data_IF_534138612420
#
_entry.id   IF_534138612420
#
_cell.length_a   1.000
_cell.length_b   1.000
_cell.length_c   1.000
_cell.angle_alpha   90.00
_cell.angle_beta   90.00
_cell.angle_gamma   90.00
#
_symmetry.space_group_name_H-M   'P 1'
#
loop_
_entity.id
_entity.type
_entity.pdbx_description
1 polymer ?
#
# COMPACT_ATOMS: atom_id res chain seq x y z
N UNK A 1 -27.05 1.03 -18.56
CA UNK A 1 -26.87 2.57 -17.56
C UNK A 1 -27.36 2.68 -16.18
N UNK A 2 -27.49 2.22 -15.32
CA UNK A 2 -27.37 1.26 -13.86
C UNK A 2 -26.32 1.24 -13.57
N UNK A 3 -25.42 0.64 -14.24
CA UNK A 3 -24.00 0.42 -13.47
C UNK A 3 -23.15 1.94 -13.44
N UNK A 4 -23.30 2.65 -14.61
CA UNK A 4 -22.52 3.82 -14.25
C UNK A 4 -22.83 4.68 -13.09
N UNK A 5 -24.10 4.69 -12.79
CA UNK A 5 -24.62 5.37 -11.87
C UNK A 5 -24.05 5.04 -10.59
N UNK A 6 -24.16 3.89 -10.24
CA UNK A 6 -24.02 2.62 -9.16
C UNK A 6 -22.24 2.97 -8.48
N UNK A 7 -21.44 3.20 -9.98
CA UNK A 7 -20.00 3.48 -9.62
C UNK A 7 -19.58 4.65 -9.91
N UNK A 8 -20.47 5.60 -10.09
CA UNK A 8 -20.40 7.47 -9.84
C UNK A 8 -21.36 7.69 -8.13
N UNK A 9 -22.13 6.95 -7.92
CA UNK A 9 -22.49 7.25 -6.50
C UNK A 9 -21.49 6.40 -5.01
N UNK A 10 -20.52 5.34 -5.85
CA UNK A 10 -19.93 4.64 -5.34
C UNK A 10 -18.21 5.39 -4.84
N UNK A 11 -18.13 6.38 -5.63
CA UNK A 11 -16.69 6.92 -5.94
C UNK A 11 -16.91 7.96 -4.81
N UNK A 12 -18.00 8.58 -4.49
CA UNK A 12 -18.06 9.54 -2.78
C UNK A 12 -17.66 8.68 -1.87
N UNK A 13 -18.83 7.86 -1.97
CA UNK A 13 -18.53 6.79 -0.59
C UNK A 13 -17.16 6.16 -0.06
N UNK A 14 -16.51 5.92 -1.27
CA UNK A 14 -15.03 5.23 -1.01
C UNK A 14 -14.30 6.88 -0.40
N UNK A 15 -14.08 7.87 -1.82
CA UNK A 15 -13.46 8.93 -0.86
C UNK A 15 -13.52 9.53 0.89
N UNK A 16 -15.13 9.52 1.16
CA UNK A 16 -15.18 9.58 2.35
C UNK A 16 -14.79 8.65 3.82
N UNK A 17 -14.26 6.98 3.50
CA UNK A 17 -14.18 6.02 3.44
C UNK A 17 -12.61 6.10 3.87
N UNK A 18 -11.83 6.53 2.95
CA UNK A 18 -10.30 6.65 2.69
C UNK A 18 -10.22 8.25 3.60
N UNK A 19 -10.89 8.73 3.52
CA UNK A 19 -10.85 10.07 4.87
C UNK A 19 -11.06 9.30 6.39
N UNK A 20 -12.09 8.52 6.49
CA UNK A 20 -12.24 7.72 8.07
C UNK A 20 -11.12 7.61 7.93
N UNK A 21 -10.64 6.19 7.44
CA UNK A 21 -9.37 5.70 7.22
C UNK A 21 -8.23 6.48 7.90
N UNK A 22 -8.12 7.72 7.28
CA UNK A 22 -6.98 8.28 7.93
C UNK A 22 -7.33 9.22 9.58
N UNK A 23 -8.56 9.74 9.09
CA UNK A 23 -8.83 10.19 10.79
C UNK A 23 -8.21 8.88 11.89
N UNK A 24 -8.80 8.06 11.85
CA UNK A 24 -8.52 6.58 12.63
C UNK A 24 -6.78 6.31 12.70
N UNK A 25 -6.27 6.77 11.73
CA UNK A 25 -4.36 6.63 11.66
C UNK A 25 -4.26 7.64 12.50
N UNK A 26 -4.37 8.85 12.46
CA UNK A 26 -4.25 9.89 13.10
C UNK A 26 -4.66 10.18 14.93
N UNK A 27 -5.88 9.77 15.21
CA UNK A 27 -5.75 9.32 16.53
C UNK A 27 -5.39 7.82 17.28
N UNK A 28 -4.63 7.67 15.81
CA UNK A 28 -3.73 6.21 16.25
C UNK A 28 -4.68 4.59 16.66
N UNK A 29 -6.15 4.75 16.26
CA UNK A 29 -6.69 3.58 15.59
C UNK A 29 -5.87 2.73 14.61
N UNK A 30 -5.02 2.14 14.82
CA UNK A 30 -4.46 1.53 13.92
C UNK A 30 -4.74 0.11 12.84
N UNK A 31 -5.94 -0.49 14.00
CA UNK A 31 -6.20 -1.63 13.79
C UNK A 31 -7.46 -1.38 13.12
N UNK A 32 -8.16 -0.28 12.85
CA UNK A 32 -9.62 0.54 12.66
C UNK A 32 -9.22 0.82 11.30
N UNK A 33 -8.14 1.82 11.07
CA UNK A 33 -7.84 2.65 10.31
C UNK A 33 -7.31 1.28 8.69
N UNK A 34 -6.24 0.52 9.21
CA UNK A 34 -5.83 -0.80 8.29
C UNK A 34 -7.41 -1.57 7.67
N UNK A 35 -8.20 -1.66 8.66
CA UNK A 35 -9.10 -2.41 8.01
C UNK A 35 -9.76 -1.93 7.08
N UNK A 36 -10.09 -0.51 7.17
CA UNK A 36 -10.09 0.29 5.79
C UNK A 36 -9.53 0.58 4.94
N UNK A 37 -8.30 0.61 5.06
CA UNK A 37 -7.35 0.72 3.76
C UNK A 37 -6.99 -0.63 3.27
N UNK A 38 -6.75 -1.58 3.89
CA UNK A 38 -6.99 -3.20 3.31
C UNK A 38 -8.65 -3.59 2.21
N UNK A 39 -10.14 -2.80 3.03
CA UNK A 39 -10.63 -3.08 2.29
C UNK A 39 -10.68 -2.04 0.85
N UNK A 40 -10.29 -1.17 1.24
CA UNK A 40 -9.90 -0.30 -0.11
C UNK A 40 -8.87 -0.57 -1.23
N UNK A 41 -8.24 -1.07 -0.53
CA UNK A 41 -6.57 -2.15 -1.19
C UNK A 41 -7.30 -2.68 -2.23
N UNK A 42 -7.97 -4.08 -1.96
CA UNK A 42 -8.87 -4.87 -2.78
C UNK A 42 -9.76 -4.22 -3.84
N UNK A 43 -10.31 -3.29 -3.84
CA UNK A 43 -11.02 -2.82 -4.45
C UNK A 43 -10.02 -1.66 -5.92
N UNK A 44 -8.69 -1.79 -5.53
CA UNK A 44 -8.18 -1.41 -6.69
C UNK A 44 -7.23 0.17 -5.76
N UNK A 45 -7.60 0.71 -4.76
CA UNK A 45 -7.63 2.56 -4.60
C UNK A 45 -5.81 1.72 -4.39
N UNK A 46 -5.15 2.82 -5.54
CA UNK A 46 -3.30 3.09 -5.02
C UNK A 46 -3.16 3.73 -3.61
N UNK A 47 -3.90 4.85 -2.97
CA UNK A 47 -3.41 5.74 -1.77
C UNK A 47 -4.23 4.34 -0.76
N UNK A 48 -5.04 3.48 -0.71
CA UNK A 48 -5.40 2.33 0.09
C UNK A 48 -4.55 1.70 0.37
N UNK A 49 -3.60 1.13 -0.97
CA UNK A 49 -2.61 -0.21 -1.18
C UNK A 49 -1.65 0.70 -0.38
N UNK A 50 -0.85 1.55 -0.65
CA UNK A 50 0.40 2.37 0.03
C UNK A 50 0.59 2.58 1.12
N UNK A 51 -0.89 3.12 1.64
CA UNK A 51 -1.22 3.11 3.10
C UNK A 51 -1.36 1.82 4.10
N UNK A 52 -1.81 1.18 3.78
CA UNK A 52 -2.00 -0.55 4.32
C UNK A 52 -0.97 -0.78 4.15
N UNK A 53 0.00 -0.83 3.57
CA UNK A 53 1.52 -1.54 2.96
C UNK A 53 2.17 -0.62 4.15
N UNK A 54 2.34 1.06 4.18
CA UNK A 54 2.98 1.70 4.85
C UNK A 54 3.33 1.21 6.63
N UNK A 55 1.87 0.80 7.05
CA UNK A 55 1.51 0.78 8.21
C UNK A 55 1.85 -0.69 9.01
N UNK A 56 1.47 -1.51 7.92
CA UNK A 56 2.38 -3.38 7.77
C UNK A 56 3.62 -2.99 8.11
N UNK A 57 4.31 -2.07 7.41
CA UNK A 57 5.72 -1.93 7.34
C UNK A 57 6.91 -1.08 8.56
N UNK A 58 5.39 -0.42 9.20
CA UNK A 58 6.35 -0.04 10.41
C UNK A 58 5.89 -0.69 11.16
N UNK A 59 4.79 -1.93 11.52
CA UNK A 59 4.38 -2.86 12.57
C UNK A 59 3.50 -1.63 13.54
N UNK A 60 2.58 -0.79 12.98
CA UNK A 60 1.68 0.03 13.58
C UNK A 60 0.54 -1.25 14.02
N UNK A 61 0.46 -2.00 13.35
CA UNK A 61 -0.83 -2.95 13.45
C UNK A 61 -0.72 -3.39 15.00
N UNK A 62 -1.50 -3.50 16.09
CA UNK A 62 -1.47 -3.90 17.07
C UNK A 62 -1.77 -5.50 17.69
N UNK A 63 -0.95 -6.20 17.94
CA UNK A 63 -1.05 -7.15 18.46
C UNK A 63 -1.67 -8.58 17.51
N UNK A 64 -0.92 -9.40 16.89
CA UNK A 64 -1.16 -10.66 16.27
C UNK A 64 -0.89 -10.90 14.56
N UNK A 65 -0.09 -10.57 14.13
CA UNK A 65 0.33 -10.51 13.15
C UNK A 65 2.28 -10.52 13.23
N UNK A 66 2.46 -11.81 13.12
CA UNK A 66 4.16 -11.89 13.20
C UNK A 66 4.76 -11.20 11.93
N UNK A 67 5.86 -10.13 12.64
CA UNK A 67 6.80 -9.30 11.34
C UNK A 67 7.43 -9.77 9.80
N UNK A 68 7.41 -11.03 10.13
CA UNK A 68 7.64 -11.70 8.56
C UNK A 68 6.59 -11.64 8.09
N UNK A 69 5.24 -12.28 8.54
CA UNK A 69 4.48 -11.72 7.78
C UNK A 69 3.61 -10.64 7.13
N UNK A 70 3.80 -9.84 8.03
CA UNK A 70 3.38 -8.47 8.18
C UNK A 70 4.33 -7.60 6.66
N UNK A 71 5.29 -8.18 6.80
CA UNK A 71 6.22 -8.09 5.66
C UNK A 71 5.73 -8.97 4.18
N UNK A 72 5.68 -9.77 3.89
CA UNK A 72 4.90 -10.41 3.17
C UNK A 72 3.85 -9.42 2.45
N UNK A 73 3.16 -9.17 3.11
CA UNK A 73 1.76 -8.65 2.96
C UNK A 73 2.18 -7.07 2.78
N UNK A 74 2.65 -6.40 3.09
CA UNK A 74 3.10 -4.88 2.79
C UNK A 74 4.25 -4.57 0.86
N UNK A 75 4.71 -6.31 0.96
CA UNK A 75 5.36 -6.88 -0.30
C UNK A 75 4.95 -6.47 -1.55
N UNK A 76 3.08 -7.32 -1.47
CA UNK A 76 2.47 -7.03 -2.65
C UNK A 76 1.53 -6.10 -2.33
N UNK A 77 1.48 -5.32 -1.04
CA UNK A 77 0.45 -3.88 -1.03
C UNK A 77 1.37 -2.79 -2.25
N UNK A 78 2.85 -2.85 -1.90
CA UNK A 78 4.07 -2.15 -2.54
C UNK A 78 3.52 -2.71 -4.06
N UNK A 79 4.35 -3.72 -4.23
CA UNK A 79 3.49 -4.44 -5.55
C UNK A 79 2.58 -3.54 -6.14
N UNK A 80 1.32 -3.58 -6.01
CA UNK A 80 -0.04 -3.11 -5.85
C UNK A 80 0.09 -1.85 -6.47
N UNK A 81 0.42 -1.02 -5.87
CA UNK A 81 0.68 0.34 -5.94
C UNK A 81 1.42 0.67 -6.85
N UNK A 82 3.12 0.28 -7.05
CA UNK A 82 4.10 0.21 -7.95
C UNK A 82 3.21 0.35 -9.34
N UNK A 83 2.60 -0.90 -9.23
CA UNK A 83 1.65 -1.17 -10.92
C UNK A 83 0.55 0.21 -11.22
N UNK A 84 0.49 0.75 -9.96
CA UNK A 84 -0.34 1.94 -10.63
C UNK A 84 0.55 2.87 -10.70
N UNK A 85 1.71 3.44 -10.38
CA UNK A 85 2.71 3.91 -10.80
C UNK A 85 2.97 5.03 -9.80
N UNK A 86 2.99 4.54 -8.36
CA UNK A 86 3.47 5.23 -7.46
C UNK A 86 4.50 4.77 -7.06
N UNK A 87 5.39 6.18 -7.09
CA UNK A 87 7.03 6.17 -7.52
C UNK A 87 7.58 5.55 -5.62
N UNK A 88 7.20 5.81 -4.55
CA UNK A 88 7.58 5.62 -3.31
C UNK A 88 7.17 3.81 -3.45
N UNK A 89 6.14 3.35 -3.53
CA UNK A 89 6.15 1.98 -3.85
C UNK A 89 7.25 1.67 -4.72
N UNK A 90 7.63 1.96 -5.56
CA UNK A 90 8.80 1.15 -6.63
C UNK A 90 10.34 1.33 -5.31
N UNK A 91 10.77 2.35 -5.01
CA UNK A 91 11.68 2.80 -4.12
C UNK A 91 11.71 1.38 -2.54
N UNK A 92 10.18 1.58 -2.12
CA UNK A 92 10.01 0.24 -1.08
C UNK A 92 10.35 -1.24 -1.43
N UNK A 93 9.99 -1.24 -2.90
CA UNK A 93 10.16 -2.74 -3.22
C UNK A 93 11.43 -2.75 -3.58
N UNK A 94 12.42 -1.61 -4.15
CA UNK A 94 13.47 -1.92 -4.09
C UNK A 94 14.41 -2.61 -2.83
N UNK A 95 13.87 -1.16 -1.83
CA UNK A 95 14.39 -1.24 0.25
C UNK A 95 13.79 -3.27 0.28
N UNK A 96 12.93 -3.74 -0.23
CA UNK A 96 12.25 -4.83 0.27
C UNK A 96 13.23 -6.15 -0.37
N UNK A 97 13.56 -5.71 -1.81
CA UNK A 97 14.24 -6.88 -2.42
C UNK A 97 15.92 -6.77 -1.75
N UNK A 98 16.25 -5.31 -1.47
CA UNK A 98 17.38 -4.92 -0.64
C UNK A 98 18.09 -5.73 0.31
N UNK A 99 17.15 -6.01 1.36
CA UNK A 99 17.07 -6.10 2.74
C UNK A 99 16.70 -7.68 3.15
N UNK A 100 15.81 -7.96 2.14
CA UNK A 100 15.14 -9.43 1.94
C UNK A 100 14.14 -8.47 3.14
N UNK A 101 13.10 -8.44 2.86
CA UNK A 101 12.05 -8.02 3.38
C UNK A 101 10.25 -8.62 2.90
N UNK A 102 10.34 -9.95 3.73
CA UNK A 102 8.97 -10.48 3.64
C UNK A 102 9.67 -11.00 1.97
N UNK A 103 11.00 -11.28 1.74
CA UNK A 103 10.83 -11.90 0.46
C UNK A 103 12.85 -12.52 0.50
N UNK A 104 13.27 -13.37 -0.52
CA UNK A 104 14.89 -13.17 -0.15
C UNK A 104 15.65 -12.51 -1.08
N UNK A 105 16.66 -11.55 -0.05
CA UNK A 105 17.64 -10.83 -0.89
C UNK A 105 17.91 -10.90 -2.24
N UNK A 106 17.44 -10.02 -2.94
CA UNK A 106 17.93 -9.92 -4.69
C UNK A 106 18.04 -8.50 -4.80
N UNK A 107 20.01 -8.64 -5.66
CA UNK A 107 20.02 -6.89 -5.67
C UNK A 107 19.93 -6.69 -7.37
N UNK A 108 19.27 -7.96 -7.81
CA UNK A 108 19.19 -7.45 -9.04
C UNK A 108 17.93 -6.49 -9.14
N UNK A 109 16.70 -7.36 -8.57
CA UNK A 109 15.55 -6.30 -8.20
C UNK A 109 15.27 -5.58 -8.11
N UNK A 110 16.32 -5.01 -6.90
CA UNK A 110 16.36 -4.00 -6.20
C UNK A 110 17.04 -2.98 -7.32
N UNK A 111 17.82 -3.43 -8.08
CA UNK A 111 18.15 -2.10 -9.18
C UNK A 111 17.45 -1.77 -9.92
N UNK A 112 16.67 -2.71 -10.33
CA UNK A 112 15.50 -2.68 -11.23
C UNK A 112 14.33 -2.07 -10.65
N UNK A 113 14.12 -2.13 -9.72
CA UNK A 113 12.98 -0.93 -9.01
C UNK A 113 13.87 0.14 -8.52
N UNK A 114 15.10 0.54 -8.16
CA UNK A 114 15.27 2.09 -7.84
C UNK A 114 15.65 2.75 -9.15
N UNK A 115 15.57 1.89 -10.59
CA UNK A 115 15.88 2.74 -11.86
C UNK A 115 14.59 3.16 -12.27
N UNK A 116 13.84 2.17 -11.87
CA UNK A 116 12.21 2.48 -12.39
C UNK A 116 11.33 3.80 -11.77
N UNK A 117 12.02 3.88 -10.23
CA UNK A 117 11.40 5.10 -9.28
C UNK A 117 12.45 6.02 -10.26
N UNK A 118 13.13 6.28 -10.24
CA UNK A 118 14.22 7.46 -10.72
C UNK A 118 13.56 8.20 -11.85
N UNK A 119 13.56 6.81 -13.22
CA UNK A 119 13.28 7.37 -14.36
C UNK A 119 11.72 8.12 -14.12
N UNK A 120 10.79 7.56 -13.83
CA UNK A 120 9.62 8.16 -13.14
C UNK A 120 9.52 9.94 -13.14
N UNK A 121 10.68 9.97 -11.80
CA UNK A 121 10.46 11.26 -11.14
C UNK A 121 11.74 12.12 -12.52
N UNK A 122 12.03 11.20 -13.58
CA UNK A 122 12.95 12.80 -14.44
C UNK A 122 12.23 12.91 -14.95
N UNK A 123 10.57 12.97 -15.66
CA UNK A 123 10.02 13.12 -16.75
C UNK A 123 8.86 13.96 -15.82
#
# INVERSE_FOLDING_TARGET
MLELYKNVAERGKWGEKLMEAHSHYRDMRYSEAFVHYALLSELGYEVAQSNAAFMLDRGEMQAGIDRSEAYVRALVYWGRAALQGYSAAQVKLGDYHYYGLGTAVDYEQAALHYRLASDQHQN
#
